data_IF_311866461488
#
_entry.id   IF_311866461488
#
_cell.length_a   1.000
_cell.length_b   1.000
_cell.length_c   1.000
_cell.angle_alpha   90.00
_cell.angle_beta   90.00
_cell.angle_gamma   90.00
#
_symmetry.space_group_name_H-M   'P 1'
#
loop_
_entity.id
_entity.type
_entity.pdbx_description
1 polymer ?
#
# COMPACT_ATOMS: atom_id res chain seq x y z
N UNK A 1 11.52 -6.93 0.89
CA UNK A 1 10.31 -6.29 0.61
C UNK A 1 9.89 -7.28 -0.41
N UNK A 2 8.31 -7.68 -0.01
CA UNK A 2 7.93 -8.71 -0.73
C UNK A 2 6.82 -7.68 -2.08
N UNK A 3 7.04 -8.83 -3.00
CA UNK A 3 6.77 -8.57 -4.04
C UNK A 3 4.65 -7.40 -4.09
N UNK A 4 4.32 -8.45 -3.00
CA UNK A 4 2.81 -8.18 -2.73
C UNK A 4 2.77 -6.23 -2.72
N UNK A 5 3.58 -6.03 -1.59
CA UNK A 5 3.65 -4.72 -0.78
C UNK A 5 4.43 -3.93 -1.64
N UNK A 6 5.36 -4.16 -2.50
CA UNK A 6 5.55 -3.44 -3.73
C UNK A 6 4.49 -2.74 -4.52
N UNK A 7 3.96 -3.94 -5.13
CA UNK A 7 2.81 -3.79 -6.25
C UNK A 7 1.43 -2.76 -5.22
N UNK A 8 1.80 -3.13 -4.19
CA UNK A 8 0.33 -1.87 -3.38
C UNK A 8 0.86 -0.77 -2.94
N UNK A 9 2.05 -0.10 -3.08
CA UNK A 9 3.06 0.96 -2.83
C UNK A 9 2.72 1.47 -3.68
N UNK A 10 3.03 0.87 -5.24
CA UNK A 10 3.11 1.29 -6.64
C UNK A 10 1.68 1.98 -7.21
N UNK A 11 0.47 1.38 -6.36
CA UNK A 11 -0.99 1.57 -6.79
C UNK A 11 -0.95 2.73 -5.53
N UNK A 12 -0.82 2.79 -4.72
CA UNK A 12 -1.27 3.92 -3.77
C UNK A 12 -0.38 4.69 -4.11
N UNK A 13 0.90 5.28 -5.03
CA UNK A 13 1.30 6.08 -5.62
C UNK A 13 0.64 6.90 -6.49
N UNK A 14 0.00 5.84 -7.73
CA UNK A 14 -1.29 6.40 -8.54
C UNK A 14 -2.42 7.06 -8.44
N UNK A 15 -2.74 5.93 -7.09
CA UNK A 15 -4.55 6.55 -6.91
C UNK A 15 -3.52 8.51 -6.26
N UNK A 16 -2.27 8.49 -5.54
CA UNK A 16 -2.15 9.88 -4.89
C UNK A 16 -1.89 11.22 -6.19
N UNK A 17 -1.18 10.61 -6.97
CA UNK A 17 -0.97 11.41 -8.74
C UNK A 17 -2.21 11.62 -8.97
N UNK A 18 -3.06 11.08 -9.39
CA UNK A 18 -5.07 11.15 -9.77
C UNK A 18 -5.74 12.22 -9.19
N UNK A 19 -5.10 11.84 -7.71
CA UNK A 19 -6.07 12.76 -6.93
C UNK A 19 -5.22 13.97 -6.56
N UNK A 20 -3.71 13.81 -6.93
CA UNK A 20 -3.17 15.78 -7.23
C UNK A 20 -3.86 16.36 -8.42
N UNK A 21 -4.02 15.54 -9.43
CA UNK A 21 -4.13 16.02 -10.56
C UNK A 21 -5.82 16.45 -11.07
N UNK A 22 -6.50 15.28 -9.99
CA UNK A 22 -7.50 16.14 -9.71
C UNK A 22 -8.17 17.19 -8.61
N UNK A 23 -7.29 17.33 -7.80
CA UNK A 23 -7.35 18.78 -7.27
C UNK A 23 -7.12 19.91 -7.79
N UNK A 24 -5.92 19.80 -8.74
CA UNK A 24 -5.56 20.85 -9.89
C UNK A 24 -6.91 21.35 -10.96
N UNK A 25 -7.73 20.22 -11.01
CA UNK A 25 -8.87 20.50 -12.16
C UNK A 25 -9.51 21.90 -12.09
N UNK A 26 -9.44 23.04 -12.62
CA UNK A 26 -10.44 23.86 -12.28
C UNK A 26 -11.59 23.81 -11.89
N UNK A 27 -12.18 22.73 -11.85
CA UNK A 27 -13.76 22.53 -11.48
C UNK A 27 -13.23 20.71 -10.88
N UNK A 28 -12.86 20.76 -10.08
CA UNK A 28 -13.00 19.01 -9.46
C UNK A 28 -14.14 18.42 -8.79
N UNK A 29 -13.98 17.29 -9.59
CA UNK A 29 -15.25 16.47 -9.47
C UNK A 29 -15.66 15.76 -7.92
N UNK A 30 -16.25 16.31 -7.34
CA UNK A 30 -15.88 16.29 -5.59
C UNK A 30 -16.78 14.69 -5.35
N UNK A 31 -17.10 13.69 -6.49
CA UNK A 31 -17.36 12.45 -6.41
C UNK A 31 -16.09 11.37 -6.83
N UNK A 32 -15.13 12.30 -7.86
CA UNK A 32 -14.47 11.32 -8.55
C UNK A 32 -13.37 11.58 -7.44
N UNK A 33 -12.75 13.13 -6.42
CA UNK A 33 -12.31 12.93 -5.29
C UNK A 33 -12.43 12.06 -4.00
N UNK A 34 -13.89 11.77 -4.09
CA UNK A 34 -14.00 11.20 -2.62
C UNK A 34 -13.95 9.84 -2.97
N UNK A 35 -14.41 8.91 -4.20
CA UNK A 35 -14.03 7.88 -4.48
C UNK A 35 -12.63 7.91 -4.95
N UNK A 36 -11.61 8.54 -5.00
CA UNK A 36 -10.23 8.49 -5.20
C UNK A 36 -9.49 8.32 -3.51
N UNK A 37 -10.09 8.94 -2.89
CA UNK A 37 -9.59 9.13 -1.23
C UNK A 37 -10.43 7.77 -0.86
N UNK A 38 -11.31 7.09 -0.72
CA UNK A 38 -11.42 6.01 -0.58
C UNK A 38 -11.05 4.93 -0.80
N UNK A 39 -10.57 4.72 -2.21
CA UNK A 39 -9.36 3.94 -2.87
C UNK A 39 -8.17 4.21 -2.04
N UNK A 40 -7.74 5.32 -1.47
CA UNK A 40 -6.70 5.32 -0.90
C UNK A 40 -6.46 5.09 0.20
N UNK A 41 -7.91 5.31 0.97
CA UNK A 41 -7.94 4.43 2.52
C UNK A 41 -8.02 2.83 2.57
N UNK A 42 -8.60 2.66 1.89
CA UNK A 42 -8.57 0.95 1.13
C UNK A 42 -7.15 0.01 0.91
N UNK A 43 -6.63 0.67 0.28
CA UNK A 43 -5.08 0.42 -0.06
C UNK A 43 -4.17 0.71 1.49
N UNK A 44 -4.26 1.54 2.36
CA UNK A 44 -3.36 2.28 3.18
C UNK A 44 -3.86 0.73 4.12
N UNK A 45 -5.20 0.76 4.45
CA UNK A 45 -5.48 -0.33 5.43
C UNK A 45 -4.62 -1.73 4.86
N UNK A 46 -4.44 -2.09 3.44
CA UNK A 46 -4.61 -3.32 3.03
C UNK A 46 -2.61 -3.32 3.00
N UNK A 47 -1.71 -2.07 2.67
CA UNK A 47 -0.52 -2.13 3.08
C UNK A 47 -0.46 -2.34 4.55
N UNK A 48 -0.80 -1.34 5.49
CA UNK A 48 -0.94 -1.75 7.08
C UNK A 48 -1.07 -3.18 7.52
N UNK A 49 -2.28 -3.89 6.90
CA UNK A 49 -2.31 -5.24 7.59
C UNK A 49 -1.42 -6.18 6.84
N UNK A 50 -1.14 -5.87 5.44
CA UNK A 50 0.41 -6.34 5.25
C UNK A 50 1.68 -6.63 5.95
N UNK A 51 1.84 -5.33 6.59
CA UNK A 51 3.20 -4.60 7.42
C UNK A 51 3.07 -5.32 8.75
N UNK A 52 1.67 -5.22 9.26
CA UNK A 52 1.12 -5.54 10.48
C UNK A 52 1.46 -7.43 10.08
N UNK A 53 0.71 -8.04 9.65
CA UNK A 53 0.71 -9.81 9.38
C UNK A 53 1.98 -9.94 8.62
N UNK A 54 3.31 -9.57 7.62
CA UNK A 54 4.24 -10.06 7.29
C UNK A 54 5.01 -10.55 8.33
N UNK A 55 4.86 -12.29 8.93
CA UNK A 55 5.23 -12.96 10.08
C UNK A 55 6.77 -11.83 9.29
N UNK A 56 7.26 -11.96 10.92
CA UNK A 56 8.69 -11.71 11.09
C UNK A 56 9.41 -13.03 11.00
N UNK A 57 10.20 -12.76 9.29
CA UNK A 57 10.72 -13.96 8.75
C UNK A 57 11.94 -14.32 9.78
N UNK A 58 11.49 -15.07 10.89
CA UNK A 58 12.62 -15.96 11.35
C UNK A 58 14.15 -15.82 11.49
N UNK A 59 14.11 -14.79 12.39
CA UNK A 59 15.62 -14.87 13.37
C UNK A 59 16.08 -16.15 13.60
N UNK A 60 15.09 -17.22 13.63
CA UNK A 60 16.06 -18.57 13.55
C UNK A 60 16.96 -19.25 12.71
N UNK A 61 17.88 -17.95 12.92
CA UNK A 61 19.24 -19.05 12.76
C UNK A 61 19.29 -20.02 13.95
N UNK A 62 19.32 -21.23 13.14
CA UNK A 62 20.21 -22.26 13.56
C UNK A 62 19.93 -23.83 12.60
N UNK A 63 20.42 -23.65 11.13
CA UNK A 63 20.74 -25.05 10.73
C UNK A 63 22.34 -25.36 11.19
N UNK A 64 22.98 -26.43 11.25
CA UNK A 64 22.28 -28.28 11.45
C UNK A 64 23.43 -28.62 12.32
N UNK A 65 23.90 -28.74 13.73
CA UNK A 65 24.83 -30.05 14.57
C UNK A 65 24.10 -30.28 15.61
N UNK A 66 24.12 -31.60 15.88
CA UNK A 66 25.28 -32.54 16.26
C UNK A 66 24.60 -34.20 15.99
N UNK A 67 25.34 -35.07 15.72
CA UNK A 67 26.46 -36.07 15.87
C UNK A 67 25.72 -37.40 15.94
#
# INVERSE_FOLDING_TARGET
>A
MSARLFTLTRLHQKIDERLHLARQRPAPDSLELTRLKKMKLRVKDLIQRLARSAPQADHTTRRPSAG
#
